data_IF_212486205663
#
_entry.id   IF_212486205663
#
_cell.length_a   1.000
_cell.length_b   1.000
_cell.length_c   1.000
_cell.angle_alpha   90.00
_cell.angle_beta   90.00
_cell.angle_gamma   90.00
#
_symmetry.space_group_name_H-M   'P 1'
#
loop_
_entity.id
_entity.type
_entity.pdbx_description
1 polymer ?
#
# COMPACT_ATOMS: atom_id res chain seq x y z
N UNK A 1 -6.12 -33.70 -0.12
CA UNK A 1 -6.42 -32.51 -1.31
C UNK A 1 -5.39 -32.08 -2.31
N UNK A 2 -6.08 -31.89 -3.33
CA UNK A 2 -5.09 -32.25 -4.64
C UNK A 2 -4.15 -30.89 -4.83
N UNK A 3 -2.86 -30.83 -5.00
CA UNK A 3 -1.98 -29.70 -5.58
C UNK A 3 -2.78 -28.56 -6.28
N UNK A 4 -3.40 -28.99 -6.92
CA UNK A 4 -4.00 -27.75 -7.86
C UNK A 4 -5.13 -27.45 -7.39
N UNK A 5 -6.10 -28.15 -6.68
CA UNK A 5 -6.72 -27.17 -6.25
C UNK A 5 -6.32 -26.09 -4.84
N UNK A 6 -5.22 -26.65 -4.25
CA UNK A 6 -4.50 -25.62 -3.64
C UNK A 6 -3.72 -24.42 -4.29
N UNK A 7 -3.06 -24.50 -5.20
CA UNK A 7 -2.50 -23.18 -6.18
C UNK A 7 -3.88 -22.43 -6.38
N UNK A 8 -5.34 -23.05 -7.16
CA UNK A 8 -6.08 -22.26 -7.42
C UNK A 8 -6.76 -21.57 -6.30
N UNK A 9 -6.88 -22.16 -5.39
CA UNK A 9 -7.00 -21.27 -3.67
C UNK A 9 -6.13 -20.05 -3.56
N UNK A 10 -5.31 -20.44 -3.50
CA UNK A 10 -4.01 -19.20 -3.10
C UNK A 10 -3.99 -18.04 -4.34
N UNK A 11 -4.34 -18.56 -5.98
CA UNK A 11 -4.54 -17.81 -6.74
C UNK A 11 -5.84 -16.64 -6.46
N UNK A 12 -7.09 -17.30 -6.39
CA UNK A 12 -7.81 -16.52 -6.21
C UNK A 12 -8.21 -15.35 -5.14
N UNK A 13 -7.11 -15.92 -3.78
CA UNK A 13 -7.19 -15.05 -2.48
C UNK A 13 -6.39 -13.81 -2.60
N UNK A 14 -5.55 -13.99 -3.58
CA UNK A 14 -4.89 -13.05 -4.08
C UNK A 14 -5.17 -12.07 -4.96
N UNK A 15 -6.40 -12.17 -6.06
CA UNK A 15 -7.19 -11.10 -6.56
C UNK A 15 -7.45 -10.86 -5.85
N UNK A 16 -8.31 -11.50 -5.15
CA UNK A 16 -9.51 -10.59 -3.99
C UNK A 16 -8.63 -9.61 -3.09
N UNK A 17 -7.39 -10.20 -2.42
CA UNK A 17 -7.01 -9.06 -1.81
C UNK A 17 -6.58 -7.88 -2.44
N UNK A 18 -6.16 -7.98 -3.70
CA UNK A 18 -5.88 -7.09 -4.94
C UNK A 18 -7.32 -6.33 -4.95
N UNK A 19 -8.10 -6.84 -5.73
CA UNK A 19 -9.81 -6.32 -5.93
C UNK A 19 -10.13 -5.49 -4.48
N UNK A 20 -10.15 -5.71 -3.35
CA UNK A 20 -10.37 -4.99 -2.00
C UNK A 20 -9.76 -4.08 -2.22
N UNK A 21 -8.06 -3.92 -2.15
CA UNK A 21 -7.10 -2.93 -1.98
C UNK A 21 -7.40 -1.93 -2.90
N UNK A 22 -7.80 -2.42 -4.45
CA UNK A 22 -7.75 -1.59 -5.01
C UNK A 22 -9.25 -0.58 -4.93
N UNK A 23 -10.68 -1.39 -4.56
CA UNK A 23 -11.73 -0.77 -3.96
C UNK A 23 -11.22 0.74 -3.00
N UNK A 24 -10.56 0.31 -2.36
CA UNK A 24 -10.46 1.25 -1.14
C UNK A 24 -9.34 2.45 -1.45
N UNK A 25 -8.46 2.53 -2.06
CA UNK A 25 -7.92 2.97 -3.31
C UNK A 25 -8.72 3.83 -4.14
N UNK A 26 -9.78 3.78 -4.88
CA UNK A 26 -10.66 4.23 -5.46
C UNK A 26 -11.84 4.89 -4.53
N UNK A 27 -11.70 4.61 -3.27
CA UNK A 27 -12.94 5.21 -2.23
C UNK A 27 -11.70 6.28 -1.89
N UNK A 28 -10.91 6.08 -1.07
CA UNK A 28 -9.85 6.59 -0.65
C UNK A 28 -9.65 8.44 -1.98
N UNK A 29 -9.44 8.14 -3.14
CA UNK A 29 -9.80 9.37 -3.97
C UNK A 29 -10.71 10.17 -3.63
N UNK A 30 -12.11 9.63 -3.63
CA UNK A 30 -13.14 10.67 -3.47
C UNK A 30 -13.51 11.21 -1.79
N UNK A 31 -12.56 10.72 -1.05
CA UNK A 31 -13.04 10.94 0.46
C UNK A 31 -11.52 12.17 0.13
N UNK A 32 -12.14 13.35 0.18
CA UNK A 32 -11.03 14.61 -0.14
C UNK A 32 -11.93 15.88 0.57
N UNK A 33 -10.79 16.64 0.86
CA UNK A 33 -10.86 17.91 1.49
C UNK A 33 -10.36 18.79 0.57
N UNK A 34 -11.03 20.00 0.10
CA UNK A 34 -10.57 20.86 -0.75
C UNK A 34 -9.66 21.86 0.04
N UNK A 35 -8.49 21.64 0.38
CA UNK A 35 -7.29 22.72 0.78
C UNK A 35 -6.85 22.95 0.01
N UNK A 36 -6.66 24.92 -0.80
CA UNK A 36 -5.69 24.54 -1.70
C UNK A 36 -5.74 24.30 -3.06
N UNK A 37 -4.76 24.38 -3.97
CA UNK A 37 -4.65 23.71 -5.13
C UNK A 37 -4.46 22.49 -5.41
N UNK A 38 -4.17 21.70 -4.37
CA UNK A 38 -4.14 20.30 -4.21
C UNK A 38 -4.74 19.54 -3.56
N UNK A 39 -6.32 19.17 -3.52
CA UNK A 39 -7.01 18.53 -2.25
C UNK A 39 -6.39 17.38 -1.58
N UNK A 40 -7.14 17.57 -0.31
CA UNK A 40 -6.24 16.36 0.57
C UNK A 40 -7.15 15.41 0.31
N UNK A 41 -6.51 14.17 -0.35
CA UNK A 41 -7.24 12.90 -0.34
C UNK A 41 -6.97 11.84 0.64
N UNK A 42 -7.22 10.97 1.51
CA UNK A 42 -7.21 9.97 1.67
C UNK A 42 -6.67 8.54 0.66
N UNK A 43 -6.54 8.83 -0.34
CA UNK A 43 -6.14 8.22 -1.83
C UNK A 43 -4.40 7.69 -0.96
N UNK A 44 -3.42 8.84 -0.45
CA UNK A 44 -1.82 8.06 -0.35
C UNK A 44 -2.36 7.43 1.16
N UNK A 45 -2.91 7.39 1.85
CA UNK A 45 -3.38 6.19 2.99
C UNK A 45 -3.79 5.17 2.59
N UNK A 46 -4.66 4.95 1.97
CA UNK A 46 -5.23 3.62 1.20
C UNK A 46 -4.37 3.04 0.48
N UNK A 47 -3.35 3.31 -0.33
CA UNK A 47 -2.12 2.94 -1.31
C UNK A 47 -1.18 2.74 -0.45
N UNK A 48 -0.88 3.44 0.48
CA UNK A 48 0.58 3.19 1.36
C UNK A 48 -0.02 1.74 2.31
N UNK A 49 -1.50 1.58 2.85
CA UNK A 49 -1.76 0.96 3.28
C UNK A 49 -2.09 -0.71 2.43
N UNK A 50 -2.30 -0.60 1.29
CA UNK A 50 -2.24 -1.71 -0.08
C UNK A 50 -0.99 -1.91 0.08
N UNK A 51 0.13 -1.27 0.31
CA UNK A 51 1.62 -1.25 -0.03
C UNK A 51 1.71 -2.52 1.01
N UNK A 52 2.04 -2.02 2.04
CA UNK A 52 2.34 -2.63 3.54
C UNK A 52 1.76 -4.09 3.35
N UNK A 53 0.07 -4.33 3.43
CA UNK A 53 -0.67 -5.29 3.23
C UNK A 53 -0.11 -6.46 2.30
N UNK A 54 0.13 -5.83 0.87
CA UNK A 54 -0.38 -6.80 0.20
C UNK A 54 1.43 -7.26 -0.91
N UNK A 55 1.89 -6.20 -0.02
CA UNK A 55 3.73 -6.19 -0.86
C UNK A 55 4.04 -5.86 -2.07
N UNK A 56 5.37 -5.71 -2.53
CA UNK A 56 5.79 -5.36 -3.80
C UNK A 56 5.11 -5.67 -4.70
N UNK A 57 5.48 -6.93 -5.02
CA UNK A 57 4.87 -6.99 -6.71
C UNK A 57 3.23 -6.98 -6.01
N UNK A 58 2.38 -7.40 -5.59
CA UNK A 58 1.02 -7.21 -5.35
C UNK A 58 0.13 -5.92 -5.65
N UNK A 59 0.96 -4.55 -4.80
CA UNK A 59 1.08 -3.58 -4.81
C UNK A 59 1.52 -2.93 -6.09
N UNK A 60 1.98 -3.29 -6.91
CA UNK A 60 2.36 -2.55 -7.88
C UNK A 60 0.99 -3.43 -9.01
N UNK A 61 0.91 -4.32 -8.97
CA UNK A 61 -0.45 -4.72 -9.45
C UNK A 61 -1.82 -3.84 -9.39
N UNK A 62 -1.79 -4.03 -8.31
CA UNK A 62 -3.28 -3.05 -7.80
C UNK A 62 -3.15 -1.47 -7.88
N UNK A 63 -1.63 -0.92 -8.27
CA UNK A 63 -1.57 0.79 -8.33
C UNK A 63 -1.70 0.81 -10.17
N UNK A 64 -1.38 -0.38 -10.86
CA UNK A 64 -1.38 -0.60 -12.05
C UNK A 64 -2.68 -0.28 -12.95
N UNK A 65 -3.41 -1.56 -12.09
CA UNK A 65 -4.51 -1.38 -12.51
C UNK A 65 -5.77 -0.12 -12.45
N UNK A 66 -5.36 0.21 -10.82
CA UNK A 66 -5.86 1.53 -10.90
C UNK A 66 -5.68 3.04 -11.82
N UNK A 67 -4.17 2.94 -12.11
CA UNK A 67 -3.83 3.85 -13.29
C UNK A 67 -4.50 3.50 -14.27
N UNK A 68 -4.62 2.39 -14.81
CA UNK A 68 -5.13 1.70 -16.43
C UNK A 68 -6.28 2.42 -16.80
N UNK A 69 -7.26 1.73 -15.21
CA UNK A 69 -8.67 2.05 -15.33
C UNK A 69 -9.19 3.65 -15.42
N UNK A 70 -8.83 4.47 -14.52
CA UNK A 70 -8.59 5.79 -15.12
C UNK A 70 -8.04 6.49 -15.96
N UNK A 71 -6.90 6.24 -16.98
CA UNK A 71 -6.30 6.59 -17.90
C UNK A 71 -7.68 6.37 -19.35
N UNK A 72 -8.20 4.97 -18.87
CA UNK A 72 -9.24 4.40 -20.27
C UNK A 72 -10.67 5.13 -19.88
N UNK A 73 -10.87 6.10 -18.84
CA UNK A 73 -12.12 7.02 -18.61
C UNK A 73 -12.93 6.57 -17.60
N UNK A 74 -12.59 5.34 -16.76
CA UNK A 74 -13.48 5.82 -15.65
C UNK A 74 -13.04 6.01 -14.62
N UNK A 75 -13.99 7.27 -13.86
CA UNK A 75 -13.78 7.78 -12.81
C UNK A 75 -13.86 7.53 -11.92
N UNK A 76 -12.28 7.03 -11.53
CA UNK A 76 -11.59 6.52 -10.14
C UNK A 76 -10.49 7.28 -9.50
N UNK A 77 -10.11 8.57 -10.48
CA UNK A 77 -9.23 9.74 -9.80
C UNK A 77 -9.94 10.67 -9.34
N UNK A 78 -9.65 11.09 -8.55
CA UNK A 78 -10.26 12.44 -7.57
C UNK A 78 -10.91 13.80 -8.09
N UNK A 79 -10.50 14.01 -9.60
CA UNK A 79 -11.30 14.89 -10.34
C UNK A 79 -11.75 14.16 -11.41
N UNK A 80 -12.45 12.70 -11.72
CA UNK A 80 -12.67 11.79 -12.50
C UNK A 80 -11.69 10.78 -13.03
N UNK A 81 -11.63 10.93 -14.63
CA UNK A 81 -11.10 9.59 -15.13
C UNK A 81 -10.68 9.99 -16.83
N UNK A 82 -10.06 9.25 -17.42
CA UNK A 82 -9.74 9.56 -19.49
C UNK A 82 -7.98 10.17 -19.53
N UNK A 83 -7.38 9.66 -20.49
CA UNK A 83 -6.33 10.32 -20.97
C UNK A 83 -5.71 11.90 -20.55
N UNK A 84 -6.64 12.96 -20.53
CA UNK A 84 -6.01 13.93 -20.33
C UNK A 84 -5.93 14.70 -18.62
N UNK A 85 -6.42 13.41 -17.78
CA UNK A 85 -6.06 13.42 -16.29
C UNK A 85 -4.66 13.54 -16.42
N UNK A 86 -3.93 13.30 -17.31
CA UNK A 86 -2.37 13.42 -17.34
C UNK A 86 -1.66 14.97 -17.30
N UNK A 87 -2.74 15.64 -18.25
CA UNK A 87 -2.46 17.09 -17.53
C UNK A 87 -2.80 17.68 -16.09
N UNK A 88 -3.45 16.50 -15.40
CA UNK A 88 -3.46 17.54 -14.55
C UNK A 88 -2.04 17.52 -13.31
N UNK A 89 -1.92 18.32 -12.45
CA UNK A 89 -0.79 19.03 -11.53
C UNK A 89 -0.77 17.49 -10.48
N UNK A 90 -2.21 16.87 -10.42
CA UNK A 90 -2.05 16.14 -9.33
C UNK A 90 -1.61 14.67 -10.05
N UNK A 91 -1.46 14.48 -11.28
CA UNK A 91 -1.49 13.05 -11.80
C UNK A 91 0.01 12.65 -11.33
N UNK A 92 1.11 13.47 -11.04
CA UNK A 92 2.44 13.49 -10.42
C UNK A 92 2.38 12.47 -9.59
N UNK A 93 1.24 12.85 -8.21
CA UNK A 93 1.73 11.68 -6.86
C UNK A 93 0.34 10.44 -7.54
N UNK A 94 -0.14 10.38 -8.81
CA UNK A 94 -0.21 8.63 -9.09
C UNK A 94 0.63 8.06 -9.21
N UNK A 95 1.58 8.85 -10.33
CA UNK A 95 3.07 8.44 -10.95
C UNK A 95 3.68 7.87 -9.21
N UNK A 96 3.92 9.18 -8.57
CA UNK A 96 4.14 8.33 -6.64
C UNK A 96 4.50 6.99 -6.50
N UNK A 97 2.46 7.23 -6.49
CA UNK A 97 1.99 5.84 -6.01
C UNK A 97 2.84 4.53 -6.90
N UNK A 98 2.77 4.39 -8.16
CA UNK A 98 3.21 3.51 -9.19
C UNK A 98 4.73 3.30 -8.66
N UNK A 99 5.34 3.99 -8.38
CA UNK A 99 6.96 4.14 -8.17
C UNK A 99 7.15 3.63 -6.59
N UNK A 100 6.07 4.32 -5.41
CA UNK A 100 6.76 4.28 -4.03
C UNK A 100 5.49 3.03 -3.32
N UNK A 101 4.59 2.49 -3.74
CA UNK A 101 3.76 1.87 -3.57
C UNK A 101 4.93 -0.11 -3.53
N UNK A 102 4.92 -0.17 -4.11
CA UNK A 102 5.79 -1.64 -4.54
C UNK A 102 7.57 -1.51 -4.04
N UNK A 103 7.89 -0.07 -4.02
CA UNK A 103 9.54 -0.30 -3.11
C UNK A 103 9.23 -0.06 -1.39
N UNK A 104 8.00 0.16 -1.15
CA UNK A 104 7.42 0.59 0.27
C UNK A 104 7.11 -0.96 0.43
N UNK A 105 6.19 -1.88 -0.21
CA UNK A 105 6.18 -3.42 -0.16
C UNK A 105 7.29 -4.25 -0.16
N UNK A 106 8.20 -3.77 -0.88
CA UNK A 106 9.24 -4.58 -0.64
C UNK A 106 10.34 -4.29 0.73
N UNK A 107 9.97 -3.36 1.55
CA UNK A 107 10.60 -3.07 2.24
C UNK A 107 10.17 -3.80 3.34
N UNK A 108 8.79 -3.38 3.64
CA UNK A 108 8.16 -3.36 5.04
C UNK A 108 8.14 -5.32 4.63
N UNK A 109 7.54 -5.82 3.72
CA UNK A 109 7.66 -7.88 3.04
C UNK A 109 8.52 -8.23 3.05
N UNK A 110 9.93 -7.99 2.35
CA UNK A 110 10.26 -8.07 1.27
C UNK A 110 10.39 -8.78 0.46
N UNK A 111 10.97 -9.39 -0.73
CA UNK A 111 10.88 -9.33 -2.32
C UNK A 111 9.81 -10.70 -2.17
N UNK A 112 9.89 -11.47 -0.97
CA UNK A 112 8.99 -12.96 -1.45
C UNK A 112 7.81 -12.52 -0.45
N UNK A 113 7.95 -11.75 -0.09
CA UNK A 113 6.62 -11.62 1.44
C UNK A 113 6.59 -12.37 2.53
N UNK A 114 8.42 -12.61 2.42
CA UNK A 114 8.96 -13.46 3.42
C UNK A 114 9.66 -12.84 4.52
N UNK A 115 9.91 -11.55 4.65
CA UNK A 115 10.73 -10.73 5.91
C UNK A 115 10.15 -10.82 7.33
N UNK A 116 10.37 -10.69 8.38
CA UNK A 116 9.79 -10.71 9.35
C UNK A 116 9.04 -9.76 9.69
N UNK A 117 7.47 -9.68 10.48
CA UNK A 117 6.65 -9.18 10.29
C UNK A 117 7.04 -8.25 11.52
N UNK A 118 7.67 -6.88 11.55
CA UNK A 118 8.36 -5.89 12.09
C UNK A 118 7.86 -4.48 12.01
N UNK A 119 7.38 -3.69 13.03
CA UNK A 119 7.06 -2.26 13.02
C UNK A 119 7.35 -1.16 11.99
N UNK A 120 9.15 -1.49 12.36
CA UNK A 120 9.91 -0.76 12.11
C UNK A 120 10.45 -0.91 10.27
N UNK A 121 10.18 -1.86 10.18
CA UNK A 121 9.99 -2.28 8.78
C UNK A 121 8.92 -1.48 7.75
N UNK A 122 7.99 -1.87 8.53
CA UNK A 122 6.40 -0.73 7.98
C UNK A 122 6.67 0.34 8.10
N UNK A 123 6.92 1.16 9.39
CA UNK A 123 7.32 2.36 8.96
C UNK A 123 8.32 2.87 8.62
N UNK A 124 9.63 2.23 7.72
CA UNK A 124 10.70 2.94 7.14
C UNK A 124 9.78 2.37 5.51
N UNK A 125 8.94 1.35 5.43
CA UNK A 125 8.42 1.34 4.04
C UNK A 125 7.40 2.13 3.87
N UNK A 126 6.25 2.44 4.94
CA UNK A 126 5.57 3.78 4.58
C UNK A 126 6.65 5.26 4.36
N UNK A 127 6.90 5.14 5.38
CA UNK A 127 8.11 6.59 5.17
C UNK A 127 8.71 6.86 3.71
N UNK A 128 9.37 5.59 3.46
CA UNK A 128 9.75 5.50 2.09
C UNK A 128 8.82 5.89 0.70
N UNK A 129 7.37 5.61 0.80
CA UNK A 129 6.91 5.97 -0.25
C UNK A 129 6.26 7.09 0.14
N UNK A 130 5.69 7.67 1.20
CA UNK A 130 5.88 9.08 1.52
C UNK A 130 6.85 10.43 0.76
N UNK A 131 8.23 9.58 0.88
CA UNK A 131 9.08 10.43 0.26
C UNK A 131 9.41 10.04 -1.39
N UNK A 132 8.79 9.22 -1.61
CA UNK A 132 9.07 8.83 -2.95
C UNK A 132 7.72 9.52 -3.91
N UNK A 133 6.50 9.42 -3.32
CA UNK A 133 5.09 10.25 -3.57
C UNK A 133 5.25 11.54 -4.17
N UNK A 134 5.92 12.69 -2.80
CA UNK A 134 5.92 13.78 -2.61
C UNK A 134 6.82 13.93 -3.65
N UNK A 135 8.46 12.89 -3.56
CA UNK A 135 9.50 14.15 -4.59
C UNK A 135 8.95 13.71 -6.08
N UNK A 136 8.30 12.86 -6.51
CA UNK A 136 7.32 12.72 -7.76
C UNK A 136 6.26 13.98 -8.11
N UNK A 137 5.59 13.57 -7.07
CA UNK A 137 4.55 14.58 -6.94
C UNK A 137 4.54 16.02 -7.07
N UNK A 138 5.68 16.77 -6.12
CA UNK A 138 5.91 18.14 -6.58
C UNK A 138 6.39 18.53 -7.41
N UNK A 139 7.84 17.08 -8.24
CA UNK A 139 8.39 17.62 -8.96
C UNK A 139 7.59 17.77 -10.27
N UNK A 140 6.29 17.04 -10.35
CA UNK A 140 5.15 16.90 -11.38
C UNK A 140 4.61 18.15 -11.20
N UNK A 141 4.15 19.46 -10.29
CA UNK A 141 3.44 19.83 -9.61
C UNK A 141 4.29 21.02 -10.80
N UNK A 142 5.43 21.21 -9.95
CA UNK A 142 6.60 21.94 -10.55
C UNK A 142 6.34 22.31 -12.25
N UNK A 143 6.89 21.22 -13.03
CA UNK A 143 6.64 20.99 -14.46
C UNK A 143 5.36 21.30 -14.95
N UNK A 144 4.03 20.73 -14.79
CA UNK A 144 3.05 21.56 -14.80
C UNK A 144 2.54 22.78 -15.41
N UNK A 145 2.94 23.48 -13.64
CA UNK A 145 3.01 24.88 -13.69
C UNK A 145 3.42 25.61 -14.47
N UNK A 146 4.58 25.41 -14.43
CA UNK A 146 5.74 26.19 -15.19
C UNK A 146 5.79 26.10 -16.78
N UNK A 147 5.75 25.02 -17.24
CA UNK A 147 5.33 24.68 -18.79
C UNK A 147 4.51 24.38 -19.24
N UNK A 148 3.36 23.79 -18.94
CA UNK A 148 2.20 23.91 -19.49
C UNK A 148 0.68 24.97 -19.06
N UNK A 149 0.88 25.37 -18.03
CA UNK A 149 -0.19 26.05 -16.99
C UNK A 149 0.26 27.53 -17.18
N UNK A 150 1.77 27.91 -17.84
CA UNK A 150 2.51 29.06 -17.79
C UNK A 150 2.48 30.08 -16.64
N UNK A 151 2.11 29.44 -15.40
CA UNK A 151 2.25 30.44 -14.20
C UNK A 151 3.68 29.81 -13.48
N UNK A 152 4.73 31.24 -13.64
CA UNK A 152 5.91 31.21 -12.99
C UNK A 152 5.63 30.90 -11.61
N UNK A 153 6.29 29.42 -10.97
CA UNK A 153 6.06 28.74 -10.26
C UNK A 153 7.51 28.44 -9.65
N UNK A 154 8.17 29.00 -8.16
CA UNK A 154 9.85 28.56 -7.83
C UNK A 154 9.56 27.41 -7.22
N UNK A 155 10.57 26.51 -6.90
CA UNK A 155 10.72 24.97 -6.73
C UNK A 155 10.29 25.05 -4.97
N UNK A 156 10.14 26.36 -4.30
CA UNK A 156 10.11 25.99 -3.06
C UNK A 156 8.37 26.71 -2.99
N UNK A 157 7.70 27.40 -3.51
CA UNK A 157 6.35 26.97 -3.74
C UNK A 157 5.46 25.93 -3.76
N UNK A 158 6.45 25.09 -4.90
CA UNK A 158 5.89 23.82 -5.49
C UNK A 158 5.82 22.50 -4.10
N UNK A 159 7.28 23.13 -3.66
CA UNK A 159 7.06 21.95 -2.33
C UNK A 159 5.96 22.70 -1.43
N UNK A 160 5.95 24.11 -1.03
CA UNK A 160 5.23 24.45 0.49
C UNK A 160 3.09 23.61 -0.22
N UNK A 161 3.45 23.99 -1.49
CA UNK A 161 1.74 23.83 -1.55
C UNK A 161 1.43 22.19 -2.18
N UNK A 162 2.31 21.42 -2.91
CA UNK A 162 2.59 20.00 -2.86
C UNK A 162 2.97 19.16 -1.80
N UNK A 163 3.57 19.33 -0.82
CA UNK A 163 3.96 18.76 0.09
C UNK A 163 3.26 19.18 1.75
N UNK A 164 4.09 20.46 2.26
CA UNK A 164 4.14 20.92 3.01
C UNK A 164 2.51 21.04 4.07
N UNK A 165 1.55 21.17 3.49
CA UNK A 165 -0.12 21.05 3.47
C UNK A 165 -0.48 19.64 4.07
N UNK A 166 -0.02 18.75 3.60
CA UNK A 166 -0.20 17.50 3.46
C UNK A 166 0.46 16.63 4.29
N UNK A 167 1.85 16.97 4.81
CA UNK A 167 2.91 16.33 5.56
C UNK A 167 1.89 15.95 6.97
N UNK A 168 1.48 16.64 7.68
CA UNK A 168 1.04 16.10 8.99
C UNK A 168 0.44 15.05 8.84
N UNK A 169 -0.82 15.29 8.08
CA UNK A 169 -1.78 14.20 7.77
C UNK A 169 -1.35 12.83 7.56
N UNK A 170 -0.24 12.86 6.84
CA UNK A 170 0.23 11.51 6.04
C UNK A 170 1.28 10.44 6.99
N UNK A 171 2.43 12.01 7.54
CA UNK A 171 2.93 11.25 8.38
C UNK A 171 2.25 10.45 9.74
N UNK A 172 1.11 11.29 10.46
CA UNK A 172 -0.09 10.65 10.87
C UNK A 172 -0.78 8.89 10.11
N UNK A 173 -0.66 8.85 9.32
CA UNK A 173 -1.43 7.84 8.44
C UNK A 173 -0.16 6.69 8.22
N UNK A 174 1.05 6.96 7.76
CA UNK A 174 2.39 6.31 7.98
C UNK A 174 2.27 5.98 9.54
N UNK A 175 2.42 6.28 10.49
CA UNK A 175 2.23 5.53 11.58
C UNK A 175 1.08 4.88 12.01
N UNK A 176 0.11 5.37 11.78
CA UNK A 176 -1.45 4.64 12.30
C UNK A 176 -1.40 3.18 10.91
N UNK A 177 -1.62 3.54 10.02
CA UNK A 177 -1.18 2.49 8.84
C UNK A 177 0.06 1.48 9.37
N UNK A 178 1.07 1.66 9.64
CA UNK A 178 2.14 0.75 10.07
C UNK A 178 1.55 0.30 11.07
N UNK A 179 0.87 0.54 12.28
CA UNK A 179 0.90 -0.17 13.41
C UNK A 179 -0.51 -0.82 13.36
N UNK A 180 -1.27 -0.55 12.43
CA UNK A 180 -2.88 -1.62 11.68
C UNK A 180 -2.13 -2.70 11.23
N UNK A 181 -1.67 -2.17 10.10
CA UNK A 181 -0.61 -3.31 9.29
C UNK A 181 -0.06 -4.12 10.11
N UNK A 182 0.68 -4.10 10.60
CA UNK A 182 1.34 -5.55 11.52
C UNK A 182 0.92 -5.79 12.24
N UNK A 183 -0.10 -5.25 12.92
CA UNK A 183 -1.11 -6.23 14.02
C UNK A 183 -1.99 -7.28 13.17
N UNK A 184 -2.45 -6.32 12.05
CA UNK A 184 -3.40 -7.35 11.20
C UNK A 184 -2.65 -8.25 10.96
N UNK A 185 -1.37 -8.15 10.30
CA UNK A 185 -0.13 -9.26 9.54
C UNK A 185 -0.23 -10.51 10.76
N UNK A 186 0.70 -10.33 11.81
CA UNK A 186 0.89 -10.83 12.97
C UNK A 186 -0.07 -11.64 13.48
N UNK A 187 -1.40 -11.37 13.30
CA UNK A 187 -2.80 -12.38 13.54
C UNK A 187 -2.96 -13.05 12.69
N UNK A 188 -3.06 -12.72 11.48
CA UNK A 188 -3.85 -13.22 10.35
C UNK A 188 -2.93 -14.02 9.63
N UNK A 189 -1.50 -14.15 9.56
CA UNK A 189 0.29 -14.24 9.14
C UNK A 189 -0.34 -15.78 8.62
N UNK A 190 -0.84 -16.96 9.26
CA UNK A 190 -1.50 -18.20 9.28
C UNK A 190 -2.91 -18.40 8.09
N UNK A 191 -3.31 -17.21 7.63
CA UNK A 191 -4.33 -17.19 6.27
C UNK A 191 -3.83 -16.60 5.34
N UNK A 192 -2.80 -15.84 5.47
CA UNK A 192 -3.00 -15.26 4.66
C UNK A 192 -1.65 -15.15 3.25
N UNK A 193 -1.03 -16.53 3.47
CA UNK A 193 -0.06 -17.53 2.65
C UNK A 193 1.32 -17.06 3.01
N UNK A 194 1.42 -16.21 3.87
CA UNK A 194 2.93 -16.10 4.26
C UNK A 194 3.11 -17.72 5.51
N UNK A 195 2.04 -18.62 5.64
CA UNK A 195 1.99 -19.81 6.22
C UNK A 195 2.99 -20.90 5.70
N UNK A 196 3.37 -20.62 4.23
CA UNK A 196 4.58 -22.14 4.18
C UNK A 196 5.72 -22.16 4.84
N UNK A 197 6.35 -20.84 5.51
CA UNK A 197 7.25 -20.97 6.12
C UNK A 197 7.38 -20.84 7.35
N UNK A 198 6.29 -20.48 8.04
CA UNK A 198 5.69 -20.30 9.64
C UNK A 198 4.66 -21.07 10.03
N UNK A 199 4.17 -21.59 9.14
CA UNK A 199 3.07 -23.24 9.69
C UNK A 199 3.97 -24.39 10.33
N UNK A 200 5.14 -24.37 10.01
CA UNK A 200 6.23 -25.35 10.74
C UNK A 200 6.77 -25.19 11.97
N UNK A 201 6.69 -24.05 12.03
CA UNK A 201 6.77 -23.14 13.46
C UNK A 201 5.51 -23.35 14.65
N UNK A 202 4.16 -23.44 13.71
CA UNK A 202 3.23 -23.10 14.75
C UNK A 202 2.43 -24.62 14.95
N UNK A 203 2.73 -25.71 13.80
CA UNK A 203 2.48 -27.38 14.15
C UNK A 203 3.23 -27.75 15.05
N UNK A 204 4.71 -27.22 14.93
CA UNK A 204 5.53 -28.04 16.28
C UNK A 204 5.78 -27.24 17.15
N UNK A 205 4.70 -26.45 17.56
CA UNK A 205 4.73 -25.69 19.08
C UNK A 205 3.63 -26.67 19.27
N UNK A 206 2.34 -26.86 18.72
CA UNK A 206 1.17 -27.23 19.02
C UNK A 206 1.05 -28.86 19.02
N UNK A 207 2.23 -29.76 18.60
CA UNK A 207 2.57 -30.79 18.61
C UNK A 207 3.38 -31.13 19.73
N UNK A 208 4.33 -30.42 20.28
CA UNK A 208 4.82 -30.38 21.63
C UNK A 208 4.30 -29.41 22.84
N UNK A 209 2.96 -29.43 22.29
CA UNK A 209 1.92 -29.16 23.83
C UNK A 209 1.22 -30.48 24.04
N UNK A 210 0.73 -31.13 22.94
CA UNK A 210 0.11 -32.04 22.92
C UNK A 210 0.94 -33.06 23.82
N UNK A 211 2.33 -33.69 23.46
CA UNK A 211 2.77 -34.37 23.87
C UNK A 211 3.40 -34.57 25.25
N UNK A 212 3.11 -32.94 25.95
CA UNK A 212 3.42 -32.99 27.47
C UNK A 212 2.09 -33.04 28.18
N UNK A 213 0.68 -33.27 27.42
CA UNK A 213 -0.78 -32.94 28.41
C UNK A 213 -0.43 -35.32 28.50
N UNK A 214 0.03 -35.77 27.58
CA UNK A 214 -0.79 -37.24 27.66
C UNK A 214 0.78 -37.81 28.32
N UNK A 215 1.33 -37.32 28.97
CA UNK A 215 2.47 -38.18 30.01
C UNK A 215 2.16 -38.18 31.24
N UNK A 216 0.71 -37.72 31.69
CA UNK A 216 0.75 -37.49 33.15
C UNK A 216 -0.34 -38.16 33.61
N UNK A 217 -0.91 -39.33 33.45
CA UNK A 217 -2.10 -39.93 34.06
C UNK A 217 -1.69 -41.57 33.71
N UNK A 218 -0.52 -42.15 33.76
CA UNK A 218 -0.43 -43.34 34.05
C UNK A 218 0.65 -43.86 35.16
N UNK A 219 0.74 -43.28 36.33
CA UNK A 219 1.37 -44.17 37.71
C UNK A 219 0.67 -43.88 38.43
N UNK A 220 -0.07 -44.20 39.22
CA UNK A 220 -0.97 -44.57 40.44
C UNK A 220 -1.31 -46.04 40.27
#
# INVERSE_FOLDING_TARGET
MNKASSKAVSRTLRLVRIAIFLALIIVGAFVKFPIGIVPVSMQFAFCMFASLMLGGTDSLICVAIYIAMGLIGIPVFSAGGGIFYVLQPTFGYILGFLIGAPISGYIARGFKNDAPISVWRMLLGAFSALAIVYAVGVFYIYLMLNFYVGTAMSMSKAWLVGCAVFLPTDVSWCIIGSLVSCAVLKRYAPYVGVADKYSGYVYARETSLSDDDDGGFLNL
#
